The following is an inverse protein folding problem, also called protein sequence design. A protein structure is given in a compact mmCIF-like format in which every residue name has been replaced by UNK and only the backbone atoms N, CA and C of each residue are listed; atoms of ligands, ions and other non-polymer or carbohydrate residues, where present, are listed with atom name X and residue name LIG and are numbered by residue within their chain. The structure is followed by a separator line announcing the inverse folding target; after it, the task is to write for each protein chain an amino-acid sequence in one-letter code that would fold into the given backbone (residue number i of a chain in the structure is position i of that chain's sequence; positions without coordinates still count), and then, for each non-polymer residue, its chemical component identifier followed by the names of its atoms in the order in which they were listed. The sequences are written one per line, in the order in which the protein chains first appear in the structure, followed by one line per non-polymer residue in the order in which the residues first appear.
data_IF_739118673610
#
_entry.id   IF_739118673610
#
_cell.length_a   1.000
_cell.length_b   1.000
_cell.length_c   1.000
_cell.angle_alpha   90.00
_cell.angle_beta   90.00
_cell.angle_gamma   90.00
#
_symmetry.space_group_name_H-M   'P 1'
#
loop_
_entity.id
_entity.type
_entity.pdbx_description
1 polymer ?
#
# COMPACT_ATOMS: atom_id res chain seq x y z
N UNK A 1 14.24 0.78 -11.61
CA UNK A 1 15.15 1.03 -10.63
C UNK A 1 15.62 1.67 -10.03
N UNK A 2 15.21 2.68 -9.23
CA UNK A 2 15.14 3.98 -8.33
C UNK A 2 14.71 2.70 -6.69
N UNK A 3 13.75 2.35 -6.72
CA UNK A 3 13.27 1.34 -5.76
C UNK A 3 14.58 0.29 -5.46
N UNK A 4 14.93 -0.59 -6.32
CA UNK A 4 16.46 -1.08 -6.12
C UNK A 4 17.35 -0.60 -5.42
N UNK A 5 17.50 0.52 -5.75
CA UNK A 5 18.74 1.42 -5.35
C UNK A 5 18.57 1.90 -4.06
N UNK A 6 17.34 2.08 -3.96
CA UNK A 6 16.84 2.35 -2.24
C UNK A 6 16.68 1.40 -1.21
N UNK A 7 16.17 0.23 -1.78
CA UNK A 7 16.20 -0.95 -1.08
C UNK A 7 17.75 -1.26 -0.57
N UNK A 8 18.92 -1.43 -1.73
CA UNK A 8 20.05 -1.11 -1.30
C UNK A 8 21.15 -0.70 -0.85
N UNK A 9 20.67 0.82 -0.14
CA UNK A 9 20.64 2.28 0.53
C UNK A 9 20.16 1.74 1.68
N UNK A 10 19.49 1.09 1.83
CA UNK A 10 18.73 0.82 3.65
C UNK A 10 19.02 -0.47 4.39
N UNK A 11 18.88 -0.69 5.19
CA UNK A 11 19.14 -0.93 6.66
C UNK A 11 18.41 -2.90 6.13
N UNK A 12 18.74 -3.51 5.85
CA UNK A 12 17.97 -4.79 5.48
C UNK A 12 16.88 -5.05 7.06
N UNK A 13 15.95 -5.52 7.15
CA UNK A 13 15.05 -6.34 7.86
C UNK A 13 15.93 -7.74 7.73
N UNK A 14 15.10 -7.98 9.16
CA UNK A 14 15.59 -9.46 9.50
C UNK A 14 14.00 -10.54 8.57
N UNK A 15 14.39 -11.38 8.18
CA UNK A 15 13.53 -12.00 7.56
C UNK A 15 13.06 -13.08 8.56
N UNK A 16 12.25 -13.08 8.89
CA UNK A 16 11.84 -14.55 10.48
C UNK A 16 10.34 -15.36 9.56
N UNK A 17 10.65 -16.57 9.29
CA UNK A 17 9.28 -17.55 9.47
C UNK A 17 8.57 -17.55 10.61
N UNK A 18 7.12 -17.56 10.93
CA UNK A 18 6.64 -18.30 11.98
C UNK A 18 5.58 -19.16 11.80
N UNK A 19 5.81 -20.17 12.08
CA UNK A 19 4.59 -21.25 12.13
C UNK A 19 3.31 -21.13 12.38
N UNK A 20 2.95 -20.37 13.62
CA UNK A 20 2.21 -20.04 14.82
C UNK A 20 1.35 -19.73 13.33
N UNK A 21 1.31 -18.61 12.85
CA UNK A 21 0.43 -18.16 12.03
C UNK A 21 0.63 -17.67 10.23
N UNK A 22 0.68 -19.32 9.71
CA UNK A 22 1.11 -19.36 8.61
C UNK A 22 0.69 -18.38 7.27
N UNK A 23 -0.37 -17.54 7.69
CA UNK A 23 -1.51 -16.97 6.71
C UNK A 23 -0.97 -15.27 7.57
N UNK A 24 -0.10 -14.93 8.33
CA UNK A 24 0.22 -13.63 8.63
C UNK A 24 1.49 -13.04 8.01
N UNK A 25 1.65 -12.00 8.00
CA UNK A 25 3.11 -11.35 7.79
C UNK A 25 2.80 -10.32 8.67
N UNK A 26 4.07 -9.33 8.99
CA UNK A 26 4.15 -7.92 9.46
C UNK A 26 5.51 -7.69 9.60
N UNK A 27 5.61 -6.38 9.25
CA UNK A 27 6.64 -5.46 9.63
C UNK A 27 6.86 -5.15 11.55
N UNK A 28 8.04 -5.60 12.15
CA UNK A 28 8.21 -5.35 13.42
C UNK A 28 8.93 -4.50 13.41
N UNK A 29 8.86 -2.80 13.40
CA UNK A 29 10.03 -2.14 13.37
C UNK A 29 10.67 -1.93 14.52
N UNK A 30 11.02 -2.40 15.72
CA UNK A 30 11.59 -2.34 17.39
C UNK A 30 12.84 -3.54 16.81
N UNK A 31 12.51 -4.52 16.20
CA UNK A 31 13.50 -5.41 15.95
C UNK A 31 14.11 -5.45 14.50
N UNK A 32 13.42 -4.54 13.45
CA UNK A 32 13.53 -4.02 12.13
C UNK A 32 13.71 -5.44 11.58
N UNK A 33 12.94 -6.14 11.41
CA UNK A 33 12.06 -7.93 11.13
C UNK A 33 10.93 -7.62 10.46
N UNK A 34 10.87 -8.34 9.17
CA UNK A 34 9.56 -9.30 8.50
C UNK A 34 9.28 -10.26 9.29
N UNK A 35 8.57 -10.67 9.86
CA UNK A 35 7.48 -11.87 10.10
C UNK A 35 6.97 -11.94 9.12
N UNK A 36 7.06 -13.65 8.55
CA UNK A 36 5.82 -13.73 7.49
C UNK A 36 6.07 -15.48 8.17
N UNK A 37 4.50 -15.76 7.34
CA UNK A 37 4.07 -17.20 7.53
C UNK A 37 4.49 -18.15 7.40
N UNK A 38 4.41 -19.65 6.59
CA UNK A 38 4.73 -20.51 5.81
C UNK A 38 4.35 -20.03 4.51
N UNK A 39 3.15 -19.50 4.45
CA UNK A 39 3.11 -19.06 2.88
C UNK A 39 3.23 -18.11 2.25
N UNK A 40 4.23 -18.30 1.34
CA UNK A 40 5.31 -17.43 0.77
C UNK A 40 4.59 -16.77 -0.29
N UNK A 41 4.12 -15.27 0.05
CA UNK A 41 2.77 -14.90 -0.94
C UNK A 41 4.32 -13.62 -1.28
N UNK A 42 4.88 -13.16 -2.57
CA UNK A 42 5.68 -12.42 -2.56
C UNK A 42 5.56 -10.65 -2.81
N UNK A 43 3.74 -10.30 -3.30
CA UNK A 43 3.23 -9.09 -2.86
C UNK A 43 3.12 -8.98 -1.30
N UNK A 44 2.67 -9.97 -0.83
CA UNK A 44 2.85 -9.85 0.57
C UNK A 44 3.96 -9.51 1.12
N UNK A 45 4.92 -9.98 1.10
CA UNK A 45 6.35 -9.30 1.20
C UNK A 45 6.49 -8.45 0.73
N UNK A 46 6.45 -8.06 -0.55
CA UNK A 46 6.93 -6.62 -1.03
C UNK A 46 6.05 -5.58 -0.64
N UNK A 47 4.99 -5.99 0.52
CA UNK A 47 3.84 -4.82 1.11
C UNK A 47 4.63 -4.89 2.62
N UNK A 48 5.10 -5.94 3.18
CA UNK A 48 5.61 -5.89 4.91
C UNK A 48 7.08 -4.98 4.50
N UNK A 49 8.01 -5.18 3.56
CA UNK A 49 9.15 -4.27 2.97
C UNK A 49 9.00 -2.66 2.70
N UNK A 50 7.34 -2.47 2.30
CA UNK A 50 7.54 -1.26 2.02
C UNK A 50 7.05 -0.65 3.52
N UNK A 51 6.57 -1.15 4.69
CA UNK A 51 7.01 -0.24 6.10
C UNK A 51 7.73 -0.40 6.41
N UNK A 52 9.17 -1.08 6.05
CA UNK A 52 10.28 -1.08 6.27
C UNK A 52 10.84 0.05 5.56
N UNK A 53 10.72 0.22 4.29
CA UNK A 53 11.17 1.79 3.97
C UNK A 53 10.40 2.83 4.03
N UNK A 54 9.01 3.19 4.46
CA UNK A 54 8.39 3.99 5.10
C UNK A 54 8.82 4.58 6.49
N UNK A 55 9.43 3.60 7.12
CA UNK A 55 10.17 3.95 8.46
C UNK A 55 11.44 4.43 8.08
N UNK A 56 12.19 3.75 7.10
CA UNK A 56 13.55 4.21 7.09
C UNK A 56 14.25 5.39 6.40
N UNK A 57 13.51 5.40 5.38
CA UNK A 57 13.22 6.93 4.55
C UNK A 57 12.86 7.86 5.59
N UNK A 58 12.00 7.67 6.12
CA UNK A 58 11.43 9.20 7.30
C UNK A 58 12.07 9.36 8.32
N UNK A 59 13.35 8.33 8.66
CA UNK A 59 14.36 8.44 9.49
C UNK A 59 14.90 9.40 8.89
N UNK A 60 15.57 8.68 7.76
CA UNK A 60 16.85 8.96 6.82
C UNK A 60 16.63 10.80 6.28
N UNK A 61 15.31 10.76 5.89
CA UNK A 61 14.80 12.36 5.59
C UNK A 61 14.78 13.32 7.04
N UNK A 62 14.05 12.85 8.28
CA UNK A 62 13.92 13.64 9.62
C UNK A 62 15.07 13.67 10.53
N UNK A 63 16.09 13.38 9.96
CA UNK A 63 17.17 13.50 10.46
C UNK A 63 18.11 14.65 9.90
N UNK A 64 17.15 15.40 9.20
CA UNK A 64 17.44 16.59 8.18
C UNK A 64 16.42 17.92 8.95
N UNK A 65 15.39 17.36 9.09
CA UNK A 65 14.28 18.45 9.19
C UNK A 65 13.17 17.83 10.41
N UNK A 66 12.91 17.43 10.54
CA UNK A 66 11.40 16.89 11.84
C UNK A 66 11.95 15.79 12.62
N UNK A 67 11.96 16.58 13.50
CA UNK A 67 12.49 15.40 14.92
C UNK A 67 11.36 14.53 15.17
N UNK A 68 9.62 14.46 15.07
CA UNK A 68 8.42 14.03 15.13
C UNK A 68 7.92 12.75 14.10
N UNK A 69 8.61 12.92 13.00
CA UNK A 69 7.79 11.78 11.99
C UNK A 69 8.52 10.59 12.05
N UNK A 70 7.74 9.55 12.37
CA UNK A 70 8.42 8.47 11.85
C UNK A 70 8.56 7.79 11.25
N UNK A 71 7.37 7.91 10.23
CA UNK A 71 7.18 7.15 8.80
C UNK A 71 6.86 8.36 8.20
N UNK A 72 7.93 7.94 6.62
CA UNK A 72 7.60 9.01 5.73
C UNK A 72 6.17 9.43 4.97
N UNK A 73 5.23 8.22 5.18
CA UNK A 73 4.04 8.68 4.76
C UNK A 73 3.21 9.22 5.48
N UNK A 74 3.46 9.61 6.59
CA UNK A 74 3.09 11.01 7.61
C UNK A 74 3.57 12.22 7.92
N UNK A 75 4.29 12.68 6.79
CA UNK A 75 4.90 14.05 6.21
C UNK A 75 3.21 14.34 5.73
N UNK A 76 3.64 15.73 5.84
CA UNK A 76 2.37 16.66 5.32
C UNK A 76 2.35 16.75 3.57
N UNK A 77 3.51 16.22 2.96
CA UNK A 77 3.18 16.36 1.72
C UNK A 77 2.13 14.81 1.30
N UNK A 78 2.88 14.05 1.95
CA UNK A 78 2.22 12.54 1.20
C UNK A 78 0.48 13.25 2.11
N UNK A 79 -0.11 13.04 3.51
CA UNK A 79 -1.04 13.31 3.70
C UNK A 79 -1.87 14.36 2.72
N UNK A 80 -1.38 15.62 2.64
CA UNK A 80 -1.50 16.37 1.48
C UNK A 80 -2.30 15.75 0.24
N UNK A 81 -1.35 15.13 -0.75
CA UNK A 81 -1.76 14.34 -1.52
C UNK A 81 -2.76 13.10 -1.48
N UNK A 82 -2.58 12.53 -0.38
CA UNK A 82 -3.77 11.77 -0.15
C UNK A 82 -5.10 11.97 0.11
N UNK A 83 -5.34 13.30 0.67
CA UNK A 83 -6.85 13.71 0.99
C UNK A 83 -6.47 14.54 -0.26
N UNK A 84 -6.34 15.10 -1.32
CA UNK A 84 -6.09 15.35 -2.52
C UNK A 84 -6.85 14.79 -3.12
N UNK A 85 -5.79 13.74 -3.60
CA UNK A 85 -6.93 12.75 -4.84
C UNK A 85 -8.19 11.64 -4.02
N UNK A 86 -8.20 11.69 -2.65
CA UNK A 86 -9.44 10.83 -2.50
C UNK A 86 -10.45 11.80 -2.24
N UNK A 87 -10.55 13.34 -2.36
CA UNK A 87 -11.61 14.17 -2.44
C UNK A 87 -11.60 14.36 -4.03
N UNK A 88 -10.70 14.34 -4.87
CA UNK A 88 -11.12 14.22 -6.05
C UNK A 88 -12.02 13.15 -6.88
N UNK A 89 -11.38 11.90 -6.21
CA UNK A 89 -12.27 10.56 -6.62
C UNK A 89 -13.66 10.52 -6.08
N UNK A 90 -14.20 12.03 -4.90
CA UNK A 90 -15.82 12.05 -4.27
C UNK A 90 -15.63 10.67 -3.27
N UNK A 91 -14.48 10.24 -2.78
CA UNK A 91 -14.59 9.25 -1.34
C UNK A 91 -14.67 9.71 -0.31
N UNK A 92 -14.69 10.61 0.08
CA UNK A 92 -14.94 11.63 1.56
C UNK A 92 -16.75 11.49 1.69
N UNK A 93 -17.36 11.94 0.62
CA UNK A 93 -19.25 11.39 1.22
C UNK A 93 -19.49 10.57 0.91
N UNK A 94 -20.39 10.27 1.51
CA UNK A 94 -20.73 8.53 1.74
C UNK A 94 -22.10 8.24 0.08
N UNK A 95 -22.61 9.46 0.04
CA UNK A 95 -23.55 9.69 -1.51
C UNK A 95 -22.79 9.67 -2.88
N UNK A 96 -21.58 10.10 -2.68
CA UNK A 96 -21.10 9.89 -3.61
C UNK A 96 -19.99 8.80 -4.35
N UNK A 97 -19.21 8.46 -2.99
CA UNK A 97 -19.05 7.19 -2.96
C UNK A 97 -19.15 6.10 -3.69
N UNK A 98 -20.32 5.65 -3.97
CA UNK A 98 -20.95 4.25 -4.47
C UNK A 98 -20.60 4.39 -5.91
N UNK A 99 -20.98 5.33 -7.08
CA UNK A 99 -20.33 4.93 -8.17
C UNK A 99 -19.07 4.95 -8.46
N UNK A 100 -18.06 5.64 -7.77
CA UNK A 100 -16.71 5.78 -8.28
C UNK A 100 -16.31 4.28 -7.45
N UNK A 101 -16.52 3.65 -6.58
CA UNK A 101 -16.27 2.50 -5.90
C UNK A 101 -16.31 1.48 -7.14
N UNK A 102 -17.60 1.30 -7.65
CA UNK A 102 -18.41 0.39 -8.83
C UNK A 102 -17.21 0.78 -10.03
N UNK A 103 -17.14 1.62 -10.42
CA UNK A 103 -16.07 2.16 -11.34
C UNK A 103 -14.53 1.89 -11.32
N UNK A 104 -14.03 2.02 -9.67
CA UNK A 104 -12.76 1.74 -9.44
C UNK A 104 -12.67 0.25 -9.41
N UNK A 105 -13.34 -0.61 -8.77
CA UNK A 105 -13.90 -2.13 -8.70
C UNK A 105 -13.68 -2.81 -9.62
N UNK A 106 -14.95 -2.24 -10.46
CA UNK A 106 -15.44 -3.01 -12.06
C UNK A 106 -13.83 -2.88 -12.82
N UNK A 107 -12.93 -2.04 -13.21
CA UNK A 107 -11.16 -1.80 -13.62
C UNK A 107 -10.50 -2.88 -13.03
N UNK A 108 -10.83 -2.72 -11.53
CA UNK A 108 -9.70 -4.18 -11.13
C UNK A 108 -9.86 -5.51 -11.37
N UNK A 109 -11.37 -5.39 -11.40
CA UNK A 109 -12.50 -6.98 -11.58
C UNK A 109 -11.45 -7.23 -13.00
N UNK A 110 -11.97 -6.09 -14.44
CA UNK A 110 -11.50 -6.82 -15.59
C UNK A 110 -10.30 -7.13 -15.48
N UNK A 111 -9.11 -6.38 -14.99
CA UNK A 111 -7.90 -6.75 -15.31
C UNK A 111 -7.22 -7.63 -14.57
N UNK A 112 -7.90 -8.23 -13.48
CA UNK A 112 -7.92 -9.44 -12.75
C UNK A 112 -8.35 -11.01 -13.31
N UNK A 113 -9.06 -10.63 -14.24
CA UNK A 113 -10.07 -11.98 -15.42
C UNK A 113 -8.85 -12.25 -16.33
N UNK A 114 -8.39 -10.86 -16.93
CA UNK A 114 -7.25 -11.05 -17.92
C UNK A 114 -5.91 -12.00 -17.24
N UNK A 115 -5.41 -11.79 -16.21
CA UNK A 115 -4.81 -12.35 -15.46
C UNK A 115 -4.67 -13.74 -15.23
N UNK A 116 -6.05 -14.16 -15.09
CA UNK A 116 -6.28 -15.50 -14.48
C UNK A 116 -7.21 -16.27 -15.49
N UNK A 117 -6.67 -18.05 -15.47
CA UNK A 117 -7.05 -18.39 -16.49
C UNK A 117 -8.47 -18.92 -16.60
N UNK A 118 -8.88 -19.43 -17.28
CA UNK A 118 -10.44 -19.17 -17.05
C UNK A 118 -11.03 -20.46 -15.82
N UNK A 119 -12.07 -19.92 -15.40
CA UNK A 119 -12.46 -20.97 -14.31
C UNK A 119 -11.88 -20.86 -12.65
N UNK A 120 -10.50 -20.23 -12.61
CA UNK A 120 -10.13 -19.50 -10.97
C UNK A 120 -11.14 -18.37 -10.96
N UNK A 121 -11.99 -18.81 -10.58
CA UNK A 121 -12.79 -17.53 -9.31
C UNK A 121 -11.80 -17.51 -8.47
N UNK A 122 -11.21 -15.94 -8.59
CA UNK A 122 -10.52 -16.23 -7.10
C UNK A 122 -11.14 -16.33 -5.61
N UNK A 123 -10.55 -17.33 -5.08
CA UNK A 123 -10.34 -17.18 -3.57
C UNK A 123 -10.07 -16.19 -2.75
N UNK A 124 -10.78 -16.16 -2.42
CA UNK A 124 -10.51 -14.64 -0.58
C UNK A 124 -9.12 -14.45 -0.58
N UNK A 125 -8.40 -15.85 -0.69
CA UNK A 125 -6.67 -15.37 -0.58
C UNK A 125 -5.99 -15.28 -1.80
N UNK A 126 -6.14 -15.91 -2.73
CA UNK A 126 -5.88 -15.21 -4.14
C UNK A 126 -5.55 -13.55 -4.23
N UNK A 127 -6.98 -13.13 -4.02
CA UNK A 127 -6.63 -11.53 -4.15
C UNK A 127 -6.06 -10.79 -2.66
N UNK A 128 -5.55 -11.55 -1.69
CA UNK A 128 -4.46 -10.64 -0.74
C UNK A 128 -3.01 -10.81 -1.60
N UNK A 129 -3.11 -11.62 -2.18
CA UNK A 129 -1.54 -12.03 -2.63
C UNK A 129 -1.44 -10.91 -4.18
N UNK A 130 -2.22 -10.59 -4.86
CA UNK A 130 -2.26 -10.04 -6.16
C UNK A 130 -2.00 -8.30 -5.80
N UNK A 131 -0.94 -7.77 -6.84
CA UNK A 131 -1.40 -6.34 -6.82
C UNK A 131 -2.59 -5.60 -7.11
N UNK A 132 -3.59 -5.95 -7.59
CA UNK A 132 -4.84 -5.47 -7.52
C UNK A 132 -5.54 -5.50 -6.04
N UNK A 133 -5.16 -6.26 -5.06
CA UNK A 133 -5.86 -6.50 -4.18
C UNK A 133 -4.93 -4.84 -3.13
N UNK A 134 -3.78 -5.09 -3.48
CA UNK A 134 -3.04 -4.20 -3.02
C UNK A 134 -3.64 -1.92 -3.10
N UNK A 135 -4.03 -2.31 -4.79
CA UNK A 135 -5.06 -0.60 -4.86
C UNK A 135 -6.53 -1.18 -4.18
N UNK A 136 -6.80 -2.25 -4.02
CA UNK A 136 -7.90 -2.80 -3.26
C UNK A 136 -8.49 -1.66 -1.65
N UNK A 137 -6.83 -2.38 -0.95
CA UNK A 137 -6.42 -1.33 0.07
C UNK A 137 -6.26 -0.67 0.67
N UNK A 138 -5.95 0.63 -0.56
CA UNK A 138 -5.64 1.39 -0.94
C UNK A 138 -6.99 2.48 -0.71
N UNK A 139 -8.21 2.13 -1.17
CA UNK A 139 -9.33 2.43 -1.67
C UNK A 139 -10.25 2.41 -0.20
N UNK A 140 -9.70 1.16 0.38
CA UNK A 140 -10.22 0.68 1.92
C UNK A 140 -9.83 1.84 2.74
N UNK A 141 -8.38 2.20 2.86
CA UNK A 141 -7.72 3.25 3.48
C UNK A 141 -8.52 4.77 3.06
N UNK A 142 -8.26 4.83 2.00
CA UNK A 142 -9.74 6.90 1.35
C UNK A 142 -10.87 6.19 2.11
N UNK A 143 -11.52 5.18 1.87
CA UNK A 143 -12.57 5.30 2.90
C UNK A 143 -12.77 4.78 4.11
N UNK A 144 -11.80 5.19 4.79
CA UNK A 144 -11.75 4.60 6.46
C UNK A 144 -11.88 3.48 6.44
N UNK A 145 -12.54 2.24 5.76
CA UNK A 145 -12.45 0.80 5.99
C UNK A 145 -14.00 0.39 5.86
N UNK A 146 -14.37 1.52 4.47
CA UNK A 146 -15.91 0.93 4.09
C UNK A 146 -16.10 0.83 3.08
N UNK A 147 -15.05 -0.24 2.74
CA UNK A 147 -14.85 -0.93 1.13
C UNK A 147 -15.02 -2.84 1.67
N UNK A 148 -14.11 -2.83 2.41
CA UNK A 148 -13.55 -3.97 3.03
C UNK A 148 -15.10 -5.13 2.82
N UNK A 149 -15.97 -4.93 3.40
CA UNK A 149 -17.49 -6.15 3.47
C UNK A 149 -18.00 -5.79 1.72
N UNK A 150 -18.06 -5.03 1.51
CA UNK A 150 -19.06 -4.97 0.04
C UNK A 150 -18.35 -5.94 -1.18
N UNK A 151 -17.29 -6.21 -1.50
CA UNK A 151 -16.85 -6.27 -2.67
C UNK A 151 -16.09 -7.74 -2.30
N UNK A 152 -15.58 -8.40 -1.19
CA UNK A 152 -14.71 -9.92 -1.09
C UNK A 152 -13.01 -9.36 -1.52
N UNK A 153 -13.04 -8.05 -1.84
CA UNK A 153 -12.03 -7.85 -1.84
C UNK A 153 -10.26 -7.44 -0.78
N UNK A 154 -9.61 -7.67 -0.76
CA UNK A 154 -8.47 -7.20 0.65
C UNK A 154 -9.01 -5.69 0.82
N UNK A 155 -8.47 -5.50 2.43
CA UNK A 155 -7.79 -4.60 2.94
C UNK A 155 -8.45 -4.99 4.40
N UNK A 156 -7.95 -3.96 5.05
CA UNK A 156 -7.94 -4.13 6.50
C UNK A 156 -9.72 -3.10 7.76
N UNK A 157 -10.38 -2.93 6.71
CA UNK A 157 -11.64 -2.50 7.37
C UNK A 157 -11.47 -1.48 8.58
N UNK A 158 -13.18 -0.91 9.26
CA UNK A 158 -13.11 0.79 9.66
C UNK A 158 -12.49 0.13 10.97
N UNK A 159 -12.12 -0.75 11.76
CA UNK A 159 -11.95 -1.08 13.08
C UNK A 159 -10.16 -0.67 12.75
N UNK A 160 -9.66 -1.13 11.61
CA UNK A 160 -8.11 -0.66 11.73
C UNK A 160 -7.79 0.44 11.35
N UNK A 161 -8.93 1.67 10.56
CA UNK A 161 -8.48 2.75 9.59
C UNK A 161 -9.40 3.65 10.68
N UNK A 162 -9.72 3.60 11.67
CA UNK A 162 -9.90 4.40 12.82
C UNK A 162 -8.65 5.14 13.45
N UNK A 163 -6.99 4.41 13.10
CA UNK A 163 -6.18 4.74 13.43
C UNK A 163 -5.55 5.57 12.10
N UNK A 164 -6.02 7.10 12.16
CA UNK A 164 -5.65 8.09 11.26
C UNK A 164 -4.16 7.42 10.56
N UNK A 165 -2.89 7.39 11.50
CA UNK A 165 -1.44 7.04 10.48
C UNK A 165 -1.37 5.41 9.98
N UNK A 166 -2.36 4.68 10.35
CA UNK A 166 -2.75 3.84 9.38
C UNK A 166 -2.45 3.56 8.26
N UNK A 167 -4.20 4.70 7.77
CA UNK A 167 -4.21 5.06 6.22
C UNK A 167 -3.07 5.68 5.45
N UNK A 168 -2.25 6.11 6.00
CA UNK A 168 -0.96 6.50 5.37
C UNK A 168 0.00 5.41 5.24
N UNK A 169 0.17 4.91 5.87
CA UNK A 169 1.29 3.87 6.54
C UNK A 169 1.06 2.72 5.54
N UNK A 170 -0.14 1.99 5.25
CA UNK A 170 -0.66 1.21 4.55
C UNK A 170 -0.66 1.37 3.14
N UNK A 171 -0.94 2.57 2.88
CA UNK A 171 -1.19 3.23 1.28
C UNK A 171 0.25 3.40 0.63
N UNK A 172 1.47 3.73 1.02
CA UNK A 172 2.79 4.04 1.07
C UNK A 172 3.41 2.44 0.73
N UNK A 173 2.86 1.45 1.88
CA UNK A 173 3.35 0.31 1.42
C UNK A 173 3.07 -0.53 0.66
N UNK A 174 1.65 -0.35 0.37
CA UNK A 174 0.40 -1.54 -0.77
C UNK A 174 1.43 -0.27 -1.98
N UNK A 175 1.74 1.06 -2.31
CA UNK A 175 2.35 1.58 -3.48
C UNK A 175 3.40 1.24 -3.33
N UNK A 176 4.62 0.95 -2.54
CA UNK A 176 5.66 0.53 -2.73
C UNK A 176 6.01 -1.20 -3.52
N UNK A 177 4.84 -2.05 -2.84
CA UNK A 177 4.95 -3.38 -3.87
C UNK A 177 3.83 -3.15 -4.74
N UNK A 178 3.66 -2.41 -5.46
CA UNK A 178 3.19 -2.54 -6.89
C UNK A 178 3.73 -1.27 -7.47
N UNK A 179 4.48 -0.64 -7.21
CA UNK A 179 5.57 0.22 -8.38
C UNK A 179 6.41 -0.40 -9.34
N UNK A 180 6.56 -1.45 -8.99
CA UNK A 180 7.65 -2.24 -9.84
C UNK A 180 6.29 -3.17 -10.69
N UNK A 181 5.25 -3.18 -10.90
CA UNK A 181 4.05 -3.94 -11.48
C UNK A 181 3.68 -2.40 -12.38
N UNK A 182 4.10 -2.54 -14.24
CA UNK A 182 3.90 -1.42 -14.87
C UNK A 182 2.28 -1.31 -14.93
N UNK A 183 1.39 -2.27 -15.10
CA UNK A 183 -0.04 -2.90 -15.54
C UNK A 183 -0.97 -1.98 -14.06
N UNK A 184 -0.39 -2.54 -13.18
CA UNK A 184 -0.81 -1.84 -11.70
C UNK A 184 -0.57 -0.51 -10.92
N UNK A 185 0.59 -0.34 -11.32
CA UNK A 185 1.53 1.15 -11.42
C UNK A 185 0.93 2.47 -12.50
N UNK A 186 0.53 1.88 -13.43
CA UNK A 186 -0.41 2.99 -14.72
C UNK A 186 -1.97 2.88 -13.89
N UNK A 187 -2.52 2.11 -13.36
CA UNK A 187 -3.51 2.67 -12.17
C UNK A 187 -3.89 3.10 -11.62
N UNK A 188 -2.85 3.01 -10.92
CA UNK A 188 -2.10 4.11 -9.53
C UNK A 188 -1.97 5.53 -10.26
N UNK A 189 -1.23 5.68 -10.81
CA UNK A 189 -0.72 7.02 -11.60
C UNK A 189 -2.35 7.81 -12.20
N UNK A 190 -3.17 6.93 -12.80
CA UNK A 190 -4.57 7.32 -13.44
C UNK A 190 -5.10 7.57 -12.12
N UNK A 191 -5.44 6.57 -10.93
CA UNK A 191 -6.36 6.97 -9.87
C UNK A 191 -6.12 8.16 -8.99
N UNK A 192 -5.22 7.87 -8.71
CA UNK A 192 -4.13 8.51 -7.36
C UNK A 192 -3.09 9.55 -8.13
N UNK A 193 -3.04 10.84 -8.83
CA UNK A 193 -2.01 11.05 -9.70
C UNK A 193 -1.25 11.73 -8.77
N UNK A 194 -1.61 13.02 -7.86
CA UNK A 194 -1.02 13.79 -7.03
C UNK A 194 -0.26 12.57 -5.75
N UNK A 195 -0.88 11.71 -5.40
CA UNK A 195 -0.43 10.53 -4.24
C UNK A 195 0.98 9.58 -5.33
N UNK A 196 1.01 9.29 -6.16
CA UNK A 196 1.60 8.40 -6.66
C UNK A 196 2.75 9.76 -7.25
N UNK A 197 2.72 10.77 -7.72
CA UNK A 197 3.40 11.96 -7.94
C UNK A 197 4.63 11.91 -7.05
N UNK A 198 3.78 12.24 -5.61
CA UNK A 198 4.44 12.40 -4.48
C UNK A 198 5.32 11.31 -3.60
N UNK A 199 4.79 10.06 -4.00
CA UNK A 199 5.73 8.76 -3.88
C UNK A 199 6.52 8.56 -4.38
N UNK A 200 6.66 8.52 -5.80
CA UNK A 200 7.93 8.77 -6.88
C UNK A 200 9.33 9.85 -6.25
N UNK A 201 8.54 10.92 -6.10
CA UNK A 201 9.47 12.54 -5.28
C UNK A 201 9.96 12.12 -4.24
N UNK A 202 9.28 11.50 -3.07
CA UNK A 202 9.89 10.68 -1.53
C UNK A 202 11.32 10.18 -2.29
N UNK A 203 10.87 9.11 -3.26
CA UNK A 203 11.81 8.12 -3.07
C UNK A 203 13.65 8.51 -3.81
N UNK A 204 12.70 9.45 -4.78
CA UNK A 204 14.38 10.37 -5.47
C UNK A 204 15.08 10.88 -4.37
N UNK A 205 14.09 11.62 -3.55
CA UNK A 205 15.00 12.90 -2.60
C UNK A 205 15.57 12.04 -1.84
N UNK A 206 15.15 10.18 -1.59
CA UNK A 206 15.18 9.61 -0.39
C UNK A 206 17.23 9.00 -1.32
N UNK A 207 17.18 8.91 -2.26
CA UNK A 207 18.48 8.56 -3.30
C UNK A 207 19.16 9.69 -3.28
N UNK A 208 18.80 10.83 -3.14
CA UNK A 208 19.54 12.44 -3.60
C UNK A 208 19.50 12.23 -4.72
N UNK A 209 18.59 12.29 -5.69
CA UNK A 209 18.47 12.56 -7.05
C UNK A 209 16.99 13.30 -7.19
#
# INVERSE_FOLDING_TARGET
PELRQLVAKMPKPKRITSPKNPDQAYYEPWGNKIVQGTVDFDPVFRHEYGHHIDLMVGKHLDNVVYSQVKEISQSRRFIRAFEADRKALGLQKTKERGPMLNEIFRELYEKKQIELEPGVFADKWKSKGNNYGMISDIVDAMTHGHCYSKLGWWGHGKAYYKRVPARYMETFANFFAIRNDPAAWAICQRRFPQLSQVFDELIKEALGI
#
